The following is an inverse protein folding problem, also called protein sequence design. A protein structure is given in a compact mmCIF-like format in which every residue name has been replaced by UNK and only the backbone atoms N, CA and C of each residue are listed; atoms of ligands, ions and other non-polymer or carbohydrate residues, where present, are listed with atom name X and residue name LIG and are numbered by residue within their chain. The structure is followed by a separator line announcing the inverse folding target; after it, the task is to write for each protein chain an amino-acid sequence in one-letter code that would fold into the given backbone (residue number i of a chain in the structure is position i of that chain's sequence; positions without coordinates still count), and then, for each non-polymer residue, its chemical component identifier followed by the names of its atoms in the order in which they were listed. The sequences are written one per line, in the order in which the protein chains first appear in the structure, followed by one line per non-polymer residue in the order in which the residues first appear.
data_IF_328645504367
#
_entry.id   IF_328645504367
#
_cell.length_a   1.000
_cell.length_b   1.000
_cell.length_c   1.000
_cell.angle_alpha   90.00
_cell.angle_beta   90.00
_cell.angle_gamma   90.00
#
_symmetry.space_group_name_H-M   'P 1'
#
loop_
_entity.id
_entity.type
_entity.pdbx_description
1 polymer ?
#
# COMPACT_ATOMS: atom_id res chain seq x y z
N UNK A 1 15.23 -5.87 9.60
CA UNK A 1 15.83 -4.93 8.78
C UNK A 1 17.04 -4.30 8.02
N UNK A 2 17.82 -3.66 9.53
CA UNK A 2 19.25 -3.53 9.53
C UNK A 2 19.96 -4.47 8.86
N UNK A 3 20.05 -5.63 9.33
CA UNK A 3 20.78 -7.01 8.67
C UNK A 3 20.23 -7.25 7.76
N UNK A 4 19.37 -7.56 7.30
CA UNK A 4 18.93 -7.63 5.82
C UNK A 4 19.47 -6.60 4.73
N UNK A 5 19.42 -5.31 5.07
CA UNK A 5 20.08 -4.37 4.34
C UNK A 5 21.84 -4.64 4.30
N UNK A 6 22.44 -5.17 5.49
CA UNK A 6 23.89 -5.24 5.61
C UNK A 6 24.17 -6.47 4.53
N UNK A 7 23.37 -7.41 4.99
CA UNK A 7 23.44 -9.32 3.91
C UNK A 7 23.89 -8.55 2.54
N UNK A 8 22.46 -7.76 1.93
CA UNK A 8 22.41 -7.47 0.56
C UNK A 8 23.45 -6.55 0.35
N UNK A 9 23.89 -5.69 0.97
CA UNK A 9 25.10 -4.89 0.92
C UNK A 9 26.77 -5.42 0.75
N UNK A 10 26.99 -6.53 1.31
CA UNK A 10 27.87 -6.59 2.02
C UNK A 10 27.96 -8.44 1.11
N UNK A 11 27.23 -8.84 0.16
CA UNK A 11 27.24 -10.12 -0.48
C UNK A 11 27.25 -11.06 0.63
N UNK A 12 26.86 -10.98 2.35
CA UNK A 12 27.06 -12.15 2.60
C UNK A 12 25.39 -12.61 3.71
N UNK A 13 25.08 -13.81 2.66
CA UNK A 13 24.03 -14.47 2.92
C UNK A 13 23.63 -15.38 3.73
N UNK A 14 22.62 -15.08 4.76
CA UNK A 14 22.04 -16.45 5.01
C UNK A 14 21.54 -16.89 4.61
N UNK A 15 20.93 -18.84 5.18
CA UNK A 15 20.56 -19.39 4.28
C UNK A 15 18.94 -19.40 4.02
N UNK A 16 18.25 -18.68 5.32
CA UNK A 16 17.01 -18.46 5.46
C UNK A 16 16.42 -17.17 5.86
N UNK A 17 15.74 -16.65 5.26
CA UNK A 17 15.25 -15.30 5.43
C UNK A 17 13.40 -15.54 5.18
N UNK A 18 13.02 -14.42 6.14
CA UNK A 18 11.54 -14.65 6.28
C UNK A 18 11.32 -13.51 5.94
N UNK A 19 10.27 -12.44 4.92
CA UNK A 19 9.46 -11.19 4.74
C UNK A 19 8.24 -11.29 5.02
N UNK A 20 7.44 -10.64 6.33
CA UNK A 20 6.03 -10.82 6.46
C UNK A 20 5.70 -9.62 6.75
N UNK A 21 4.14 -9.62 7.19
CA UNK A 21 3.44 -8.46 7.49
C UNK A 21 2.91 -7.64 6.16
N UNK A 22 2.14 -6.36 6.48
CA UNK A 22 1.23 -6.10 5.57
C UNK A 22 1.45 -4.80 4.40
N UNK A 23 3.18 -4.22 4.48
CA UNK A 23 3.59 -3.90 3.85
C UNK A 23 4.25 -4.45 2.28
N UNK A 24 3.43 -4.72 1.67
CA UNK A 24 3.55 -5.85 0.38
C UNK A 24 4.91 -5.34 -0.56
N UNK A 25 4.71 -3.81 -0.78
CA UNK A 25 5.93 -2.93 -1.47
C UNK A 25 7.12 -3.54 -1.34
N UNK A 26 7.55 -3.29 0.15
CA UNK A 26 8.43 -3.61 0.93
C UNK A 26 9.36 -4.75 0.78
N UNK A 27 8.03 -5.97 1.03
CA UNK A 27 8.17 -7.23 0.70
C UNK A 27 8.91 -7.92 -0.28
N UNK A 28 8.00 -7.29 -1.79
CA UNK A 28 8.83 -7.09 -2.93
C UNK A 28 10.31 -6.59 -3.29
N UNK A 29 10.15 -5.16 -2.65
CA UNK A 29 11.32 -4.66 -2.89
C UNK A 29 12.85 -5.40 -2.31
N UNK A 30 12.52 -5.70 -1.10
CA UNK A 30 14.07 -6.68 -0.51
C UNK A 30 13.78 -7.98 -0.82
N UNK A 31 12.81 -8.94 -1.40
CA UNK A 31 12.65 -9.78 -2.53
C UNK A 31 13.47 -9.78 -3.42
N UNK A 32 13.29 -8.75 -4.35
CA UNK A 32 13.80 -8.52 -5.60
C UNK A 32 15.46 -7.85 -5.10
N UNK A 33 15.47 -7.82 -4.33
CA UNK A 33 17.05 -6.82 -4.07
C UNK A 33 17.64 -7.98 -3.46
N UNK A 34 17.64 -8.59 -2.94
CA UNK A 34 18.33 -10.32 -2.66
C UNK A 34 18.29 -10.95 -3.55
N UNK A 35 17.34 -11.40 -4.97
CA UNK A 35 17.28 -11.70 -6.15
C UNK A 35 18.43 -11.14 -6.69
N UNK A 36 18.83 -10.49 -6.84
CA UNK A 36 19.68 -9.56 -7.40
C UNK A 36 20.94 -9.45 -6.90
N UNK A 37 21.50 -9.69 -5.25
CA UNK A 37 22.15 -9.74 -4.52
C UNK A 37 23.01 -10.94 -4.64
N UNK A 38 22.03 -11.76 -4.65
CA UNK A 38 22.15 -13.72 -4.99
C UNK A 38 22.74 -14.17 -5.87
N UNK A 39 21.88 -13.94 -7.11
CA UNK A 39 22.06 -13.64 -8.16
C UNK A 39 23.14 -13.49 -9.40
N UNK A 40 23.64 -12.50 -8.81
CA UNK A 40 24.29 -11.07 -9.76
C UNK A 40 25.58 -12.24 -10.40
N UNK A 41 25.20 -11.70 -12.10
CA UNK A 41 25.81 -12.45 -13.02
C UNK A 41 25.85 -13.79 -13.15
N UNK A 42 24.43 -14.51 -12.42
CA UNK A 42 24.22 -16.02 -12.76
C UNK A 42 22.94 -15.76 -13.64
N UNK A 43 22.34 -16.35 -14.61
CA UNK A 43 21.21 -16.52 -15.29
C UNK A 43 20.22 -17.14 -14.22
N UNK A 44 18.71 -17.35 -14.66
CA UNK A 44 17.44 -17.45 -13.95
C UNK A 44 17.55 -18.73 -13.70
N UNK A 45 18.46 -19.55 -14.45
CA UNK A 45 19.07 -21.18 -13.75
C UNK A 45 18.84 -21.28 -12.43
N UNK A 46 19.25 -20.69 -12.25
CA UNK A 46 19.54 -20.69 -10.47
C UNK A 46 18.43 -20.02 -9.64
N UNK A 47 17.43 -19.50 -9.85
CA UNK A 47 16.12 -19.06 -9.14
C UNK A 47 15.16 -20.01 -9.53
N UNK A 48 14.36 -20.19 -8.68
CA UNK A 48 12.98 -21.08 -8.37
C UNK A 48 12.04 -20.17 -7.96
N UNK A 49 10.70 -19.58 -8.10
CA UNK A 49 9.58 -19.17 -7.38
C UNK A 49 8.84 -20.38 -7.20
N UNK A 50 7.91 -20.09 -5.83
CA UNK A 50 6.94 -21.20 -5.57
C UNK A 50 5.57 -19.99 -4.98
N UNK A 51 4.39 -20.50 -5.97
CA UNK A 51 3.83 -19.37 -5.49
C UNK A 51 2.41 -20.14 -4.80
N UNK A 52 1.25 -19.65 -3.88
CA UNK A 52 0.01 -20.22 -3.55
C UNK A 52 -0.07 -21.29 -2.46
N UNK A 53 -1.21 -21.67 -1.68
CA UNK A 53 -1.26 -22.95 -0.76
C UNK A 53 -0.81 -24.50 -0.97
N UNK A 54 -1.13 -24.74 -2.16
CA UNK A 54 -0.66 -25.78 -3.16
C UNK A 54 0.95 -26.40 -3.23
N UNK A 55 1.77 -25.28 -2.91
CA UNK A 55 3.08 -25.96 -3.27
C UNK A 55 3.55 -27.60 -2.62
N UNK A 56 4.36 -28.37 -3.63
CA UNK A 56 4.47 -29.24 -3.03
C UNK A 56 5.79 -29.07 -2.33
N UNK A 57 6.03 -29.61 -1.43
CA UNK A 57 7.13 -29.63 -0.36
C UNK A 57 8.64 -30.41 -0.72
N UNK A 58 8.09 -31.27 -1.36
CA UNK A 58 9.36 -32.36 -2.05
C UNK A 58 9.79 -31.88 -3.19
N UNK A 59 8.76 -30.92 -4.11
CA UNK A 59 9.45 -30.07 -5.28
C UNK A 59 10.88 -28.79 -4.61
N UNK A 60 10.38 -28.45 -3.55
CA UNK A 60 11.14 -27.31 -2.51
C UNK A 60 12.52 -28.42 -2.30
N UNK A 61 12.29 -29.28 -1.99
CA UNK A 61 13.84 -29.96 -1.12
C UNK A 61 14.22 -30.70 -2.36
N UNK A 62 13.87 -31.00 -3.43
CA UNK A 62 14.74 -31.51 -4.71
C UNK A 62 15.40 -29.78 -5.08
N UNK A 63 14.58 -28.98 -5.28
CA UNK A 63 14.99 -27.75 -5.75
C UNK A 63 16.12 -27.42 -5.11
N UNK A 64 16.09 -27.44 -3.34
CA UNK A 64 17.28 -26.83 -2.63
C UNK A 64 18.86 -27.96 -2.85
N UNK A 65 18.49 -29.58 -3.01
CA UNK A 65 19.35 -30.21 -3.19
C UNK A 65 20.22 -30.42 -4.65
N UNK A 66 19.53 -29.47 -5.77
CA UNK A 66 20.16 -29.19 -6.80
C UNK A 66 21.00 -28.28 -7.18
N UNK A 67 22.28 -28.74 -7.03
CA UNK A 67 23.84 -27.68 -7.36
C UNK A 67 23.31 -26.72 -8.19
N UNK A 68 23.74 -25.30 -7.54
CA UNK A 68 23.78 -24.31 -8.56
C UNK A 68 24.45 -24.50 -9.63
N UNK A 69 24.56 -23.56 -10.95
CA UNK A 69 24.81 -23.86 -11.52
C UNK A 69 25.54 -22.34 -12.17
N UNK A 70 26.82 -22.47 -12.21
CA UNK A 70 27.96 -21.66 -12.78
C UNK A 70 27.84 -20.29 -11.63
N UNK A 71 27.17 -20.66 -10.46
CA UNK A 71 27.39 -20.02 -8.84
C UNK A 71 27.26 -20.15 -7.83
N UNK A 72 27.33 -19.44 -6.73
CA UNK A 72 27.79 -19.83 -5.75
C UNK A 72 26.89 -20.30 -4.79
N UNK A 73 25.05 -19.78 -5.18
CA UNK A 73 24.28 -20.14 -4.50
C UNK A 73 23.28 -20.35 -5.43
N UNK A 74 22.19 -21.20 -5.10
CA UNK A 74 20.54 -20.85 -6.07
C UNK A 74 19.85 -20.78 -4.74
N UNK A 75 18.45 -19.65 -5.67
CA UNK A 75 18.06 -18.74 -4.63
C UNK A 75 16.38 -19.47 -5.29
N UNK A 76 15.66 -19.63 -3.84
CA UNK A 76 14.42 -20.14 -3.69
C UNK A 76 13.75 -19.59 -2.92
N UNK A 77 12.69 -18.50 -3.99
CA UNK A 77 11.45 -18.26 -3.06
C UNK A 77 10.42 -18.54 -3.09
N UNK A 78 9.56 -18.32 -1.95
CA UNK A 78 8.25 -19.16 -1.64
C UNK A 78 7.40 -18.05 -0.87
N UNK A 79 6.07 -17.63 -2.06
CA UNK A 79 5.31 -16.68 -2.01
C UNK A 79 3.80 -16.96 -1.13
N UNK A 80 3.31 -16.79 -0.19
CA UNK A 80 1.72 -17.41 0.25
C UNK A 80 1.90 -18.53 0.38
N UNK A 81 2.67 -19.13 0.64
CA UNK A 81 2.37 -20.61 1.17
C UNK A 81 1.28 -21.02 2.11
N UNK A 82 0.99 -20.08 3.27
CA UNK A 82 0.36 -20.60 4.50
C UNK A 82 1.23 -21.52 5.30
N UNK A 83 2.41 -21.98 4.98
CA UNK A 83 2.91 -22.82 5.55
C UNK A 83 4.34 -22.03 7.39
N UNK A 84 3.79 -21.35 7.58
CA UNK A 84 3.47 -20.49 9.08
C UNK A 84 1.97 -19.91 9.42
N UNK A 85 1.07 -20.80 9.03
CA UNK A 85 -0.44 -21.31 9.59
C UNK A 85 -0.79 -22.75 10.08
N UNK A 86 -0.19 -23.38 9.24
CA UNK A 86 -0.13 -24.91 9.49
C UNK A 86 0.97 -25.43 9.68
N UNK A 87 0.71 -26.89 9.94
CA UNK A 87 1.66 -27.50 10.11
C UNK A 87 2.92 -28.09 9.40
N UNK A 88 3.95 -28.05 8.58
CA UNK A 88 4.60 -28.38 7.71
C UNK A 88 5.45 -29.04 7.90
N UNK A 89 5.97 -30.27 7.05
CA UNK A 89 7.61 -30.98 7.10
C UNK A 89 8.89 -30.35 6.91
N UNK A 90 8.99 -28.76 6.49
CA UNK A 90 9.58 -28.03 5.93
C UNK A 90 10.56 -27.81 7.07
N UNK A 91 10.54 -27.33 8.43
CA UNK A 91 10.76 -27.36 9.72
C UNK A 91 12.03 -28.33 9.45
N UNK A 92 11.65 -29.79 9.36
CA UNK A 92 12.69 -30.71 9.96
C UNK A 92 13.65 -31.22 8.89
N UNK A 93 13.34 -30.50 7.62
CA UNK A 93 14.17 -30.46 6.58
C UNK A 93 15.83 -29.43 6.87
N UNK A 94 15.19 -28.29 6.91
CA UNK A 94 15.85 -27.22 7.17
C UNK A 94 17.23 -27.06 7.93
N UNK A 95 17.67 -27.55 8.51
CA UNK A 95 18.93 -28.39 9.40
C UNK A 95 19.82 -29.09 8.25
N UNK A 96 19.45 -29.87 7.08
CA UNK A 96 20.44 -30.73 6.32
C UNK A 96 20.32 -29.92 5.12
N UNK A 97 19.27 -28.80 4.76
CA UNK A 97 19.48 -27.89 3.58
C UNK A 97 21.09 -27.63 3.37
N UNK A 98 21.35 -28.02 2.13
CA UNK A 98 22.57 -27.51 1.32
C UNK A 98 23.50 -26.32 1.43
N UNK A 99 24.48 -25.54 1.95
CA UNK A 99 25.13 -24.27 2.20
C UNK A 99 24.88 -23.68 1.07
N UNK A 100 24.76 -24.04 -0.21
CA UNK A 100 24.42 -23.32 -1.45
C UNK A 100 23.09 -22.95 -1.49
N UNK A 101 22.47 -23.12 -0.72
CA UNK A 101 20.62 -23.35 -1.04
C UNK A 101 20.33 -21.95 -0.54
N UNK A 102 19.85 -21.10 -1.04
CA UNK A 102 18.72 -19.61 -0.32
C UNK A 102 17.29 -19.90 -0.12
N UNK A 103 16.79 -20.03 0.84
CA UNK A 103 15.23 -19.90 0.75
C UNK A 103 14.72 -18.72 1.33
N UNK A 104 13.83 -17.75 0.76
CA UNK A 104 13.21 -16.54 0.88
C UNK A 104 11.51 -16.74 0.87
N UNK A 105 11.22 -16.82 2.16
CA UNK A 105 9.94 -17.06 2.23
C UNK A 105 8.96 -15.47 2.56
N UNK A 106 8.00 -15.26 1.53
CA UNK A 106 7.22 -13.94 1.66
C UNK A 106 6.03 -14.43 1.87
N UNK A 107 5.33 -13.85 2.87
CA UNK A 107 3.90 -13.98 3.82
C UNK A 107 3.16 -12.44 4.29
N UNK A 108 1.92 -12.64 4.23
CA UNK A 108 1.10 -11.65 4.18
C UNK A 108 1.26 -11.66 5.97
N UNK A 109 0.78 -13.00 6.58
CA UNK A 109 0.34 -13.19 7.72
C UNK A 109 1.19 -14.42 8.40
N UNK A 110 1.24 -14.90 9.87
CA UNK A 110 2.22 -15.72 10.42
C UNK A 110 1.94 -16.19 11.44
N UNK A 111 1.49 -17.32 12.15
CA UNK A 111 1.90 -17.31 13.72
C UNK A 111 2.94 -17.74 14.36
N UNK A 112 3.70 -16.66 15.20
CA UNK A 112 4.68 -16.52 15.58
C UNK A 112 5.22 -18.00 16.88
N UNK A 113 4.12 -18.87 16.47
CA UNK A 113 4.06 -20.13 17.34
C UNK A 113 4.62 -21.33 16.76
N UNK A 114 4.67 -21.18 15.43
CA UNK A 114 4.47 -22.01 14.08
C UNK A 114 6.22 -22.62 14.67
N UNK A 115 6.40 -23.69 14.49
CA UNK A 115 7.79 -24.43 14.24
C UNK A 115 8.47 -24.00 13.21
N UNK A 116 8.48 -23.74 11.87
CA UNK A 116 9.00 -22.73 10.78
C UNK A 116 9.08 -21.41 11.45
N UNK A 117 8.23 -20.78 11.77
CA UNK A 117 8.50 -19.58 12.05
C UNK A 117 10.19 -19.51 13.01
N UNK A 118 10.01 -20.07 14.32
CA UNK A 118 10.58 -20.33 15.26
C UNK A 118 12.19 -20.63 15.27
N UNK A 119 12.10 -21.40 13.98
CA UNK A 119 13.05 -21.98 13.45
C UNK A 119 14.11 -21.12 12.58
N UNK A 120 13.21 -20.00 11.75
CA UNK A 120 13.80 -19.41 10.63
C UNK A 120 14.06 -17.92 11.91
N UNK A 121 13.57 -17.93 13.08
CA UNK A 121 13.92 -16.83 13.68
C UNK A 121 15.08 -16.84 14.79
N UNK A 122 15.76 -18.63 14.88
CA UNK A 122 16.71 -18.67 15.68
C UNK A 122 18.33 -18.52 14.63
N UNK A 123 17.82 -19.00 13.59
CA UNK A 123 19.29 -19.60 12.43
C UNK A 123 19.17 -18.70 11.10
N UNK A 124 18.35 -18.28 10.89
CA UNK A 124 17.94 -17.36 9.88
C UNK A 124 17.69 -15.33 9.86
N UNK A 125 17.31 -15.28 9.52
CA UNK A 125 16.71 -13.72 9.35
C UNK A 125 14.88 -13.65 8.91
N UNK A 126 14.34 -13.25 9.88
CA UNK A 126 13.00 -12.89 10.30
C UNK A 126 12.95 -11.15 10.41
N UNK A 127 12.34 -10.52 9.12
CA UNK A 127 11.89 -9.14 9.18
C UNK A 127 10.21 -8.71 8.87
N UNK A 128 9.78 -8.64 10.00
CA UNK A 128 8.04 -7.93 9.96
C UNK A 128 8.63 -6.32 8.80
N UNK A 129 7.79 -6.40 7.82
CA UNK A 129 6.87 -5.11 7.33
C UNK A 129 5.56 -4.80 7.53
N UNK A 130 6.05 -4.38 8.67
CA UNK A 130 4.55 -3.19 8.95
C UNK A 130 4.35 -1.82 7.56
N UNK A 131 3.03 -1.65 7.85
CA UNK A 131 2.89 -0.50 6.98
C UNK A 131 3.24 0.70 7.58
N UNK A 132 3.72 1.92 6.90
CA UNK A 132 4.84 2.81 7.39
C UNK A 132 3.98 4.45 7.90
N UNK A 133 4.45 4.32 9.35
CA UNK A 133 4.11 6.24 9.45
C UNK A 133 4.00 6.62 8.70
N UNK A 134 3.40 8.18 8.87
CA UNK A 134 3.58 9.50 7.86
C UNK A 134 5.39 9.79 7.86
N UNK A 135 6.12 9.77 8.62
CA UNK A 135 7.16 10.05 9.35
C UNK A 135 8.60 9.15 8.54
N UNK A 136 8.18 7.75 8.65
CA UNK A 136 8.85 6.49 8.12
C UNK A 136 8.58 6.70 6.19
N UNK A 137 7.49 7.31 5.98
CA UNK A 137 6.95 7.43 4.44
C UNK A 137 8.17 8.65 3.92
N UNK A 138 8.08 9.84 4.82
CA UNK A 138 8.53 11.20 4.25
C UNK A 138 9.79 10.71 4.13
N UNK A 139 10.90 9.87 5.62
CA UNK A 139 12.41 9.23 5.22
C UNK A 139 11.95 8.50 3.83
N UNK A 140 11.43 7.70 4.33
CA UNK A 140 11.72 6.66 2.83
C UNK A 140 11.84 7.44 1.50
N UNK A 141 10.96 8.09 0.81
CA UNK A 141 10.44 9.20 -0.15
C UNK A 141 11.74 9.70 -0.39
N UNK A 142 12.17 10.34 0.75
CA UNK A 142 13.96 11.45 0.89
C UNK A 142 14.78 10.76 0.50
N UNK A 143 15.01 9.37 0.84
CA UNK A 143 16.09 8.10 0.10
C UNK A 143 16.01 7.81 -0.88
N UNK A 144 14.89 7.46 -1.54
CA UNK A 144 14.79 7.09 -2.79
C UNK A 144 15.17 8.74 -4.04
N UNK A 145 14.19 9.66 -3.58
CA UNK A 145 14.85 11.20 -4.00
C UNK A 145 16.18 11.26 -4.25
N UNK A 146 17.31 10.90 -3.43
CA UNK A 146 18.05 10.86 -2.93
C UNK A 146 19.63 9.84 -4.08
N UNK A 147 18.75 9.04 -4.31
CA UNK A 147 19.36 8.04 -4.84
C UNK A 147 19.04 8.56 -6.32
N UNK A 148 17.83 9.20 -7.03
CA UNK A 148 17.84 9.60 -8.55
C UNK A 148 18.09 11.05 -8.50
N UNK A 149 18.97 11.84 -7.65
CA UNK A 149 19.70 12.75 -7.63
C UNK A 149 18.67 13.93 -7.22
N UNK A 150 17.59 13.38 -6.83
CA UNK A 150 16.20 14.67 -6.90
C UNK A 150 16.33 15.15 -4.97
N UNK A 151 15.53 16.31 -4.86
CA UNK A 151 15.07 16.99 -3.72
C UNK A 151 13.46 17.52 -3.56
N UNK A 152 13.10 17.32 -2.95
CA UNK A 152 11.87 17.82 -2.40
C UNK A 152 11.67 18.85 -1.54
N UNK A 153 11.00 19.37 -1.08
CA UNK A 153 10.90 20.45 0.25
C UNK A 153 9.77 19.80 1.31
N UNK A 154 10.19 19.63 2.69
CA UNK A 154 9.30 19.51 3.39
C UNK A 154 7.24 19.29 2.84
N UNK A 155 7.34 20.68 3.04
CA UNK A 155 5.87 21.26 2.89
C UNK A 155 5.48 20.48 1.16
N UNK A 156 6.26 20.25 -0.10
CA UNK A 156 5.92 19.86 -1.18
C UNK A 156 5.80 18.10 -0.97
N UNK A 157 6.65 17.56 -0.37
CA UNK A 157 6.40 15.96 0.41
C UNK A 157 5.31 16.11 0.93
N UNK A 158 4.51 16.66 1.70
CA UNK A 158 3.71 16.62 2.57
C UNK A 158 2.06 16.67 1.49
N UNK A 159 2.42 17.62 0.76
CA UNK A 159 1.61 17.94 -0.46
C UNK A 159 1.46 17.23 -1.44
N UNK A 160 2.67 16.08 -1.79
CA UNK A 160 2.62 14.68 -2.68
C UNK A 160 2.05 13.72 -2.07
N UNK A 161 2.08 13.95 -1.12
CA UNK A 161 1.35 12.41 0.31
C UNK A 161 -0.10 12.92 0.50
N UNK A 162 -0.49 14.20 0.72
CA UNK A 162 -1.91 14.41 0.34
C UNK A 162 -2.33 13.84 -0.80
N UNK A 163 -2.38 14.08 -2.06
CA UNK A 163 -2.39 14.07 -3.38
C UNK A 163 -2.12 12.62 -3.61
N UNK A 164 -1.53 11.80 -3.65
CA UNK A 164 -1.09 10.47 -4.25
C UNK A 164 -1.71 9.78 -3.29
N UNK A 165 -1.72 9.81 -1.89
CA UNK A 165 -2.32 8.90 -0.70
C UNK A 165 -2.07 7.48 -0.80
N UNK A 166 -2.91 6.51 -0.35
CA UNK A 166 -3.35 4.90 0.06
C UNK A 166 -1.82 4.24 -0.24
N UNK A 167 -1.78 2.90 -0.64
CA UNK A 167 -0.16 2.41 -0.32
C UNK A 167 0.78 3.08 -0.77
N UNK A 168 1.74 2.23 -0.25
CA UNK A 168 3.34 2.78 -0.43
C UNK A 168 3.37 2.57 -1.96
N UNK A 169 3.43 1.33 -2.74
CA UNK A 169 2.95 0.97 -4.00
C UNK A 169 2.84 2.70 -4.95
N UNK A 170 1.56 2.79 -4.60
CA UNK A 170 0.85 3.82 -5.42
C UNK A 170 1.88 5.03 -5.55
N UNK A 171 2.22 5.34 -3.87
CA UNK A 171 3.18 6.64 -3.56
C UNK A 171 4.41 6.55 -4.80
N UNK A 172 5.51 5.45 -4.72
CA UNK A 172 6.08 5.04 -5.31
C UNK A 172 6.23 5.24 -6.81
N UNK A 173 5.21 4.41 -7.09
CA UNK A 173 4.77 4.46 -8.78
C UNK A 173 4.90 6.48 -9.53
N UNK A 174 3.78 6.73 -8.19
CA UNK A 174 3.61 8.26 -8.62
C UNK A 174 5.34 9.20 -8.60
N UNK A 175 5.72 9.18 -7.63
CA UNK A 175 6.96 9.89 -7.20
C UNK A 175 8.11 9.25 -8.23
N UNK A 176 8.00 7.80 -9.24
CA UNK A 176 9.13 7.45 -10.35
C UNK A 176 8.54 8.58 -11.35
N UNK A 177 7.44 8.76 -11.90
CA UNK A 177 6.70 9.81 -12.76
C UNK A 177 7.40 10.90 -12.16
N UNK A 178 7.22 11.52 -11.15
CA UNK A 178 7.68 13.04 -10.96
C UNK A 178 9.57 13.07 -11.06
N UNK A 179 9.85 11.97 -10.79
CA UNK A 179 11.70 11.99 -11.34
C UNK A 179 11.60 11.67 -12.80
N UNK A 180 10.68 11.16 -13.48
CA UNK A 180 11.15 11.08 -14.57
C UNK A 180 10.95 13.04 -15.88
N UNK A 181 9.45 13.02 -15.25
CA UNK A 181 9.42 14.49 -15.62
C UNK A 181 9.85 15.83 -15.62
N UNK A 182 10.59 15.36 -14.54
CA UNK A 182 11.56 16.46 -14.03
C UNK A 182 13.06 16.17 -14.15
N UNK A 183 13.54 15.43 -15.25
CA UNK A 183 14.54 15.33 -16.10
C UNK A 183 15.14 16.55 -15.92
N UNK A 184 16.37 16.74 -16.06
CA UNK A 184 17.21 18.20 -16.31
C UNK A 184 17.23 18.96 -14.75
N UNK A 185 16.47 18.89 -13.92
CA UNK A 185 16.52 19.62 -13.06
C UNK A 185 16.10 18.76 -11.46
N UNK A 186 16.93 19.26 -10.58
CA UNK A 186 16.90 18.55 -9.02
C UNK A 186 15.89 18.45 -8.30
N UNK A 187 15.25 19.65 -8.52
CA UNK A 187 14.10 19.87 -7.70
C UNK A 187 12.69 19.77 -8.00
N UNK A 188 12.06 19.26 -7.46
CA UNK A 188 10.36 18.83 -7.69
C UNK A 188 9.14 19.60 -7.01
N UNK A 189 8.65 20.56 -7.43
CA UNK A 189 7.95 21.33 -6.97
C UNK A 189 6.11 21.51 -6.79
N UNK A 190 5.39 21.63 -6.21
CA UNK A 190 4.09 21.55 -6.42
C UNK A 190 3.11 21.52 -7.25
N UNK A 191 3.68 22.10 -8.33
CA UNK A 191 2.97 22.67 -9.86
C UNK A 191 3.46 21.36 -10.49
N UNK A 192 4.99 20.72 -10.42
CA UNK A 192 5.12 19.15 -10.70
C UNK A 192 3.93 18.04 -10.73
N UNK A 193 3.57 18.21 -9.05
CA UNK A 193 2.56 17.05 -8.36
C UNK A 193 1.16 17.45 -9.53
N UNK A 194 1.26 18.45 -9.47
CA UNK A 194 -0.45 18.97 -9.89
C UNK A 194 -0.22 18.38 -11.51
N UNK A 195 0.59 18.91 -12.35
CA UNK A 195 0.80 18.61 -13.32
C UNK A 195 0.56 17.05 -13.65
N UNK A 196 1.63 16.11 -12.92
CA UNK A 196 1.83 15.06 -13.47
C UNK A 196 0.90 14.03 -12.50
N UNK A 197 1.03 13.74 -11.10
CA UNK A 197 0.35 13.06 -10.12
C UNK A 197 -1.14 12.79 -10.74
N UNK A 198 -1.46 11.63 -11.17
CA UNK A 198 -2.63 11.69 -10.83
C UNK A 198 -3.68 11.47 -9.70
N UNK A 199 -4.05 12.54 -9.28
CA UNK A 199 -5.36 12.64 -8.24
C UNK A 199 -6.01 11.13 -8.01
N UNK A 200 -5.40 10.16 -7.39
CA UNK A 200 -6.48 8.99 -6.96
C UNK A 200 -7.86 9.27 -6.90
N UNK A 201 -8.74 8.60 -7.35
CA UNK A 201 -10.34 8.33 -7.20
C UNK A 201 -10.51 9.01 -5.88
N UNK A 202 -10.07 8.02 -4.91
CA UNK A 202 -10.29 8.65 -3.57
C UNK A 202 -10.20 10.14 -3.04
N UNK A 203 -9.08 10.50 -3.94
CA UNK A 203 -8.52 11.98 -3.59
C UNK A 203 -8.77 13.10 -4.44
N UNK A 204 -9.86 12.38 -5.38
CA UNK A 204 -10.71 13.67 -6.02
C UNK A 204 -12.11 13.69 -5.59
N UNK A 205 -12.65 12.43 -4.61
CA UNK A 205 -13.17 12.51 -3.72
C UNK A 205 -13.52 13.26 -2.91
N UNK A 206 -12.13 13.21 -1.98
CA UNK A 206 -12.47 13.46 -0.91
C UNK A 206 -11.82 15.49 -1.21
N UNK A 207 -11.93 15.71 -2.16
CA UNK A 207 -11.56 17.14 -2.42
C UNK A 207 -13.10 17.53 -2.99
N UNK A 208 -13.86 16.70 -3.72
CA UNK A 208 -15.26 17.12 -4.52
C UNK A 208 -16.52 16.92 -2.88
N UNK A 209 -15.97 16.67 -1.56
CA UNK A 209 -16.39 16.39 -0.52
C UNK A 209 -16.21 17.59 0.40
N UNK A 210 -14.98 18.47 0.42
CA UNK A 210 -14.39 19.01 0.53
C UNK A 210 -14.94 20.71 -0.01
N UNK A 211 -14.87 20.50 -1.36
CA UNK A 211 -15.85 21.92 -1.73
C UNK A 211 -17.66 21.85 -1.72
N UNK A 212 -18.35 20.84 -1.67
CA UNK A 212 -19.34 20.68 -1.76
C UNK A 212 -19.49 21.53 0.28
N UNK A 213 -18.75 20.91 0.89
CA UNK A 213 -19.09 21.23 2.21
C UNK A 213 -18.90 22.70 2.85
N UNK A 214 -17.73 23.11 1.80
CA UNK A 214 -17.70 24.48 2.22
C UNK A 214 -18.84 25.55 0.80
N UNK A 215 -19.81 25.12 0.74
CA UNK A 215 -20.99 25.69 -0.47
C UNK A 215 -20.35 25.44 -1.85
N UNK A 216 -18.95 25.37 -2.03
CA UNK A 216 -18.44 25.68 -3.26
C UNK A 216 -19.08 24.89 -4.46
N UNK A 217 -20.26 24.91 -5.18
CA UNK A 217 -21.34 23.75 -5.37
C UNK A 217 -20.22 23.70 -6.72
N UNK A 218 -20.16 24.67 -7.98
CA UNK A 218 -19.51 24.91 -9.05
C UNK A 218 -18.35 24.20 -8.95
N UNK A 219 -17.27 24.09 -8.01
CA UNK A 219 -16.56 23.40 -7.98
C UNK A 219 -16.33 21.90 -7.45
N UNK A 220 -17.41 21.84 -7.06
CA UNK A 220 -17.48 19.83 -6.62
C UNK A 220 -18.25 19.23 -7.85
N UNK A 221 -19.25 20.26 -8.53
CA UNK A 221 -19.76 19.83 -9.86
C UNK A 221 -18.83 19.42 -10.99
N UNK A 222 -17.86 20.72 -10.80
CA UNK A 222 -16.35 20.67 -11.50
C UNK A 222 -15.92 18.90 -11.47
N UNK A 223 -15.59 18.94 -10.37
CA UNK A 223 -14.45 17.47 -10.00
C UNK A 223 -15.40 16.35 -10.55
N UNK A 224 -16.77 15.85 -10.33
CA UNK A 224 -17.75 15.26 -10.24
C UNK A 224 -17.60 15.06 -12.26
N UNK A 225 -17.89 15.96 -13.12
CA UNK A 225 -17.90 16.06 -13.86
C UNK A 225 -16.60 15.50 -14.56
N UNK A 226 -15.35 15.95 -14.21
CA UNK A 226 -14.06 15.45 -14.54
C UNK A 226 -13.92 13.85 -14.23
N UNK A 227 -14.57 13.20 -13.32
CA UNK A 227 -14.49 12.11 -13.03
C UNK A 227 -15.64 11.43 -13.82
N UNK A 228 -16.52 11.55 -14.84
CA UNK A 228 -17.06 11.40 -15.67
C UNK A 228 -16.58 11.00 -16.64
N UNK A 229 -16.08 11.93 -17.29
CA UNK A 229 -14.72 11.91 -18.12
C UNK A 229 -13.88 10.97 -18.16
N UNK A 230 -13.44 11.21 -17.15
CA UNK A 230 -12.52 9.16 -16.89
C UNK A 230 -13.12 8.07 -17.04
N UNK A 231 -14.51 8.20 -16.73
CA UNK A 231 -15.48 6.95 -17.70
C UNK A 231 -15.77 6.02 -16.04
N UNK A 232 -14.99 6.95 -14.84
CA UNK A 232 -15.97 6.55 -14.03
C UNK A 232 -17.72 6.27 -13.56
N UNK A 233 -18.16 5.35 -13.18
CA UNK A 233 -19.66 5.52 -13.51
C UNK A 233 -20.56 5.90 -12.17
N UNK A 234 -21.09 6.75 -12.29
CA UNK A 234 -21.87 7.64 -11.11
C UNK A 234 -21.80 6.58 -9.75
N UNK A 235 -22.38 5.19 -9.96
CA UNK A 235 -22.40 4.97 -9.08
C UNK A 235 -21.25 4.05 -8.16
N UNK A 236 -20.27 4.08 -8.90
CA UNK A 236 -18.66 4.11 -8.13
C UNK A 236 -18.30 5.22 -7.45
N UNK A 237 -18.55 6.66 -7.85
CA UNK A 237 -18.47 7.46 -7.35
C UNK A 237 -19.15 7.73 -6.04
N UNK A 238 -20.92 6.99 -5.80
CA UNK A 238 -21.14 7.34 -5.27
C UNK A 238 -21.17 6.52 -3.49
N UNK A 239 -20.64 4.98 -4.36
CA UNK A 239 -20.08 4.20 -3.37
C UNK A 239 -18.74 4.61 -2.22
N UNK A 240 -18.31 5.42 -3.21
CA UNK A 240 -16.77 6.10 -2.78
C UNK A 240 -16.89 7.54 -1.88
N UNK A 241 -18.50 8.28 -2.43
CA UNK A 241 -18.83 9.02 -1.39
C UNK A 241 -18.89 8.95 -0.10
N UNK A 242 -20.05 7.37 0.13
CA UNK A 242 -20.86 6.69 0.72
C UNK A 242 -19.73 6.41 1.95
N UNK A 243 -18.45 5.66 0.99
CA UNK A 243 -17.32 5.01 2.22
C UNK A 243 -16.59 6.05 2.86
N UNK A 244 -16.40 7.50 2.31
CA UNK A 244 -15.85 8.61 2.80
C UNK A 244 -16.40 9.35 3.91
N UNK A 245 -17.80 8.96 3.86
CA UNK A 245 -18.69 9.69 4.85
C UNK A 245 -18.42 8.76 6.04
N UNK A 246 -18.79 7.17 6.10
CA UNK A 246 -18.58 6.54 7.15
C UNK A 246 -17.08 6.39 7.60
N UNK A 247 -16.00 6.79 6.86
CA UNK A 247 -14.37 7.06 7.79
C UNK A 247 -14.77 8.35 8.29
N UNK A 248 -15.29 9.46 7.85
CA UNK A 248 -15.63 10.59 8.24
C UNK A 248 -16.30 10.69 9.85
N UNK A 249 -17.42 9.38 9.92
CA UNK A 249 -18.03 9.54 11.16
C UNK A 249 -17.52 8.84 12.00
N UNK A 250 -16.71 7.82 11.35
CA UNK A 250 -15.52 6.90 12.55
C UNK A 250 -14.78 8.05 13.04
N UNK A 251 -13.96 8.65 12.03
CA UNK A 251 -12.82 9.73 12.48
C UNK A 251 -13.68 10.43 13.42
N UNK A 252 -14.56 11.05 13.75
CA UNK A 252 -15.26 12.15 14.59
C UNK A 252 -15.48 11.69 15.70
N UNK A 253 -16.18 9.88 16.00
CA UNK A 253 -16.27 9.16 17.07
C UNK A 253 -14.88 9.08 17.72
N UNK A 254 -14.01 9.08 17.06
CA UNK A 254 -12.51 8.44 17.97
C UNK A 254 -11.63 9.72 17.71
N UNK A 255 -12.12 10.97 17.40
CA UNK A 255 -10.85 11.74 17.14
C UNK A 255 -10.42 12.28 18.32
N UNK A 256 -10.94 12.09 19.70
CA UNK A 256 -10.11 12.21 21.37
C UNK A 256 -8.90 11.12 21.34
N UNK A 257 -8.39 10.41 20.24
CA UNK A 257 -7.57 9.05 19.97
C UNK A 257 -6.18 9.44 19.86
N UNK A 258 -5.19 9.19 19.85
CA UNK A 258 -4.13 9.51 19.45
C UNK A 258 -3.82 8.86 18.11
N UNK A 259 -3.52 9.49 16.99
CA UNK A 259 -3.34 9.21 15.71
C UNK A 259 -3.13 8.25 15.29
N UNK A 260 -2.16 6.99 15.80
CA UNK A 260 -1.78 5.90 15.33
C UNK A 260 -2.86 4.65 15.78
N UNK A 261 -3.74 5.01 17.19
CA UNK A 261 -4.60 3.81 17.49
C UNK A 261 -6.12 4.84 16.45
N UNK A 262 -6.30 5.88 15.99
CA UNK A 262 -7.56 6.32 15.05
C UNK A 262 -7.15 5.75 13.59
N UNK A 263 -6.03 5.50 13.34
CA UNK A 263 -5.46 4.90 11.91
C UNK A 263 -5.78 3.30 11.84
N UNK A 264 -5.76 2.55 13.20
CA UNK A 264 -5.54 1.54 13.46
C UNK A 264 -7.44 0.93 13.50
N UNK A 265 -8.47 1.64 14.10
CA UNK A 265 -9.59 1.52 14.51
C UNK A 265 -10.14 1.61 13.20
N UNK A 266 -10.00 2.75 12.63
CA UNK A 266 -11.02 3.59 10.98
C UNK A 266 -10.18 2.70 10.16
N UNK A 267 -9.01 1.97 10.16
CA UNK A 267 -8.20 1.59 8.98
C UNK A 267 -7.87 1.99 8.07
N UNK A 268 -7.56 3.19 8.18
CA UNK A 268 -7.06 4.05 7.15
C UNK A 268 -5.26 3.93 7.52
N UNK A 269 -4.50 4.89 6.72
CA UNK A 269 -2.96 4.91 6.60
C UNK A 269 -2.60 5.97 7.74
N UNK A 270 -1.62 5.85 8.40
CA UNK A 270 -1.65 7.10 9.69
C UNK A 270 -1.00 7.83 9.40
N UNK A 271 -0.88 8.53 8.02
CA UNK A 271 -0.23 9.75 7.53
C UNK A 271 -1.72 10.16 7.08
N UNK A 272 -3.17 9.73 7.06
CA UNK A 272 -4.10 10.26 5.85
C UNK A 272 -5.31 10.80 7.76
N UNK A 273 -4.79 10.38 8.55
CA UNK A 273 -5.51 10.56 10.12
C UNK A 273 -5.97 12.10 9.93
N UNK A 274 -4.93 12.99 9.98
CA UNK A 274 -4.94 14.21 9.83
C UNK A 274 -6.07 14.98 9.18
N UNK A 275 -6.15 14.79 7.91
CA UNK A 275 -6.42 14.78 6.55
C UNK A 275 -8.05 14.80 7.42
N UNK A 276 -8.44 12.99 7.46
CA UNK A 276 -9.55 13.22 7.68
C UNK A 276 -10.42 13.45 8.70
N UNK A 277 -9.61 13.68 9.82
CA UNK A 277 -10.08 14.79 11.13
C UNK A 277 -10.12 16.13 10.81
N UNK A 278 -9.87 16.74 9.99
CA UNK A 278 -9.86 17.97 9.56
C UNK A 278 -11.78 17.85 9.15
N UNK A 279 -11.58 17.14 7.71
CA UNK A 279 -12.52 17.29 6.86
C UNK A 279 -14.10 16.52 7.77
N UNK A 280 -13.77 16.09 8.87
CA UNK A 280 -15.23 15.37 9.48
C UNK A 280 -15.16 16.62 10.52
N UNK A 281 -14.33 17.58 11.10
CA UNK A 281 -14.82 18.81 11.51
C UNK A 281 -15.94 20.08 11.05
N UNK A 282 -15.55 19.68 9.89
CA UNK A 282 -16.86 20.60 9.17
C UNK A 282 -18.46 19.59 8.94
N UNK A 283 -18.53 18.62 9.27
CA UNK A 283 -19.51 18.15 9.67
C UNK A 283 -20.04 18.05 10.74
N UNK A 284 -21.31 18.07 11.26
CA UNK A 284 -21.75 17.37 12.37
C UNK A 284 -22.28 16.49 12.32
N UNK A 285 -22.24 15.38 13.34
CA UNK A 285 -21.97 13.81 13.63
C UNK A 285 -24.05 13.63 12.65
N UNK A 286 -24.67 14.50 13.07
CA UNK A 286 -26.16 14.41 12.84
C UNK A 286 -26.08 14.45 11.07
N UNK A 287 -25.34 15.32 10.77
CA UNK A 287 -24.96 15.56 8.95
C UNK A 287 -24.34 14.63 8.06
N UNK A 288 -23.40 14.17 9.07
CA UNK A 288 -23.00 13.11 8.47
C UNK A 288 -23.51 11.67 8.33
N UNK A 289 -24.80 11.68 9.77
CA UNK A 289 -26.00 10.16 9.29
C UNK A 289 -26.90 10.42 7.94
N UNK A 290 -27.44 11.61 8.04
CA UNK A 290 -28.39 12.24 6.97
C UNK A 290 -28.04 12.13 5.58
N UNK A 291 -26.99 12.13 5.33
CA UNK A 291 -25.92 12.34 4.55
C UNK A 291 -25.72 10.66 3.94
N UNK A 292 -25.09 10.10 4.79
CA UNK A 292 -25.38 8.79 4.34
C UNK A 292 -26.53 7.94 4.41
N UNK A 293 -27.86 8.02 5.05
CA UNK A 293 -29.27 7.72 4.34
C UNK A 293 -29.49 8.17 3.30
N UNK A 294 -29.24 9.51 2.65
CA UNK A 294 -29.27 9.95 1.38
C UNK A 294 -28.79 9.02 0.27
N UNK A 295 -27.51 8.94 0.31
CA UNK A 295 -27.00 7.58 -0.91
C UNK A 295 -27.52 6.54 -0.71
N UNK A 296 -27.77 6.17 0.53
CA UNK A 296 -28.78 4.37 0.43
C UNK A 296 -29.81 4.88 -0.30
N UNK A 297 -30.54 6.44 -0.18
CA UNK A 297 -32.10 6.42 -1.11
C UNK A 297 -31.49 7.09 -2.05
N UNK A 298 -30.22 7.49 -2.17
CA UNK A 298 -30.43 7.29 -4.36
C UNK A 298 -29.59 5.80 -4.83
N UNK A 299 -28.84 5.25 -4.10
CA UNK A 299 -28.79 3.94 -4.52
C UNK A 299 -29.95 3.18 -4.92
N UNK A 300 -31.25 3.24 -3.73
CA UNK A 300 -32.20 2.13 -4.11
C UNK A 300 -33.46 2.83 -5.20
N UNK A 301 -33.02 4.00 -5.63
CA UNK A 301 -33.87 4.54 -6.24
C UNK A 301 -33.33 4.43 -7.78
N UNK A 302 -32.23 4.28 -7.36
CA UNK A 302 -31.47 3.79 -8.87
C UNK A 302 -31.63 2.60 -9.42
N UNK A 303 -31.52 1.46 -8.56
CA UNK A 303 -31.62 0.13 -8.38
C UNK A 303 -32.86 0.05 -8.91
N UNK A 304 -34.50 0.70 -8.56
CA UNK A 304 -35.45 0.39 -9.02
C UNK A 304 -36.01 1.36 -10.14
N UNK A 305 -35.09 1.98 -10.55
CA UNK A 305 -35.32 2.64 -12.17
C UNK A 305 -35.66 3.97 -11.82
N UNK A 306 -36.23 4.73 -10.67
CA UNK A 306 -36.75 5.95 -10.23
C UNK A 306 -35.76 7.14 -10.18
N UNK A 307 -34.62 6.83 -10.53
CA UNK A 307 -33.79 8.01 -10.55
C UNK A 307 -32.37 7.49 -11.53
N UNK A 308 -31.96 8.03 -12.32
CA UNK A 308 -30.91 8.24 -12.77
C UNK A 308 -29.72 8.20 -12.01
N UNK A 309 -28.40 7.62 -12.18
CA UNK A 309 -27.51 7.75 -11.28
C UNK A 309 -26.83 8.98 -10.94
N UNK A 310 -26.42 9.29 -12.41
CA UNK A 310 -25.93 10.79 -12.59
C UNK A 310 -26.41 12.14 -12.04
N UNK A 311 -27.93 12.33 -11.88
CA UNK A 311 -28.52 13.13 -11.34
C UNK A 311 -28.37 12.66 -9.74
N UNK A 312 -28.67 11.72 -9.24
CA UNK A 312 -28.68 11.32 -7.96
C UNK A 312 -27.49 11.32 -7.08
N UNK A 313 -25.87 11.43 -7.63
CA UNK A 313 -25.04 12.49 -7.19
C UNK A 313 -25.13 13.79 -6.95
N UNK A 314 -25.57 14.63 -8.35
CA UNK A 314 -25.55 16.10 -8.65
C UNK A 314 -26.58 16.57 -7.41
N UNK A 315 -27.77 15.81 -6.73
CA UNK A 315 -28.94 16.58 -6.13
C UNK A 315 -27.92 16.30 -4.43
N UNK A 316 -27.18 14.96 -4.62
CA UNK A 316 -26.75 14.81 -3.29
C UNK A 316 -25.63 15.68 -2.91
N UNK A 317 -25.13 16.26 -4.16
CA UNK A 317 -23.44 17.09 -4.24
C UNK A 317 -24.51 18.30 -3.49
N UNK A 318 -25.75 18.71 -4.18
CA UNK A 318 -26.21 20.42 -3.70
C UNK A 318 -26.98 20.49 -2.93
N UNK A 319 -27.23 19.22 -2.18
CA UNK A 319 -27.92 19.27 -0.27
C UNK A 319 -26.80 19.29 0.26
N UNK A 320 -25.27 19.04 -0.40
CA UNK A 320 -24.29 19.06 0.98
C UNK A 320 -23.89 20.38 0.98
N UNK A 321 -24.05 21.32 -0.35
CA UNK A 321 -23.65 22.60 -0.63
C UNK A 321 -24.71 23.38 0.35
N UNK A 322 -25.97 23.19 0.05
CA UNK A 322 -27.02 23.96 1.04
C UNK A 322 -26.99 23.97 2.78
N UNK A 323 -26.21 23.10 3.12
CA UNK A 323 -26.30 22.56 4.75
C UNK A 323 -24.96 23.39 5.73
#
# INVERSE_FOLDING_TARGET
MQRLKEDIKNKTFHKLYLLYGEEDYLKKLYRDSLKKAVLEGSDDMNYSCFEGKDIDILKIKETAETLPFFSDYRLITIEGSGFFKSASTLPDYLPEMPGSAIMVFVEKEIDKRNKLYKYINKNGIAVEMKQMGTADTKRFIGLKLKESGKQMRENTADYFLQQTGGPLSNIINEMDKLVSYTYGRDEITTEDIDTICCIQLTGRIFQMIDYAAMGKLKEALGLYNDLLELRESPMSILYLVTRQFNILLQAKAVSRLPKNEIASKIQIPPFTVGKYITQAGRFKSRQLRELLDECAETEYKYKRGLLDAQIGVEILLLKMAQR
#
